data_IF_348747294114
#
_entry.id   IF_348747294114
#
_cell.length_a   1.000
_cell.length_b   1.000
_cell.length_c   1.000
_cell.angle_alpha   90.00
_cell.angle_beta   90.00
_cell.angle_gamma   90.00
#
_symmetry.space_group_name_H-M   'P 1'
#
loop_
_entity.id
_entity.type
_entity.pdbx_description
1 polymer ?
#
# COMPACT_ATOMS: atom_id res chain seq x y z
N UNK A 1 -17.89 -3.62 16.47
CA UNK A 1 -16.44 -2.34 15.89
C UNK A 1 -15.59 -3.55 15.35
N UNK A 2 -15.64 -3.53 14.22
CA UNK A 2 -14.56 -4.90 13.60
C UNK A 2 -12.91 -4.18 13.36
N UNK A 3 -12.36 -4.47 14.76
CA UNK A 3 -10.58 -4.33 14.41
C UNK A 3 -10.11 -4.53 13.55
N UNK A 4 -9.78 -3.43 12.66
CA UNK A 4 -8.72 -4.05 11.34
C UNK A 4 -7.52 -4.93 11.56
N UNK A 5 -7.10 -4.42 13.11
CA UNK A 5 -5.79 -5.49 13.55
C UNK A 5 -5.72 -6.98 13.36
N UNK A 6 -7.36 -7.61 13.29
CA UNK A 6 -7.02 -8.81 13.15
C UNK A 6 -7.18 -9.18 12.04
N UNK A 7 -7.51 -8.38 10.72
CA UNK A 7 -7.84 -8.82 9.49
C UNK A 7 -6.14 -9.28 8.83
N UNK A 8 -6.09 -8.71 9.88
CA UNK A 8 -4.02 -9.23 8.74
C UNK A 8 -2.91 -10.23 9.19
N UNK A 9 -3.48 -10.62 10.21
CA UNK A 9 -2.53 -11.87 11.07
C UNK A 9 -2.45 -13.19 10.81
N UNK A 10 -3.34 -13.69 10.19
CA UNK A 10 -3.04 -14.72 9.41
C UNK A 10 -2.74 -14.93 7.76
N UNK A 11 -2.09 -13.54 7.43
CA UNK A 11 -1.92 -13.48 5.79
C UNK A 11 -0.80 -12.97 5.57
N UNK A 12 0.11 -12.53 6.30
CA UNK A 12 1.70 -12.16 6.08
C UNK A 12 2.54 -12.97 5.44
N UNK A 13 2.64 -14.07 5.03
CA UNK A 13 3.37 -14.71 4.06
C UNK A 13 3.09 -14.47 2.66
N UNK A 14 1.57 -14.91 2.55
CA UNK A 14 1.13 -14.54 1.28
C UNK A 14 1.28 -12.92 0.87
N UNK A 15 0.94 -12.44 2.02
CA UNK A 15 1.11 -10.48 1.23
C UNK A 15 1.95 -10.02 0.51
N UNK A 16 3.16 -10.57 1.67
CA UNK A 16 4.34 -10.25 1.18
C UNK A 16 5.22 -10.71 0.06
N UNK A 17 4.52 -11.97 -0.72
CA UNK A 17 4.55 -12.67 -1.57
C UNK A 17 4.06 -12.44 -3.04
N UNK A 18 2.84 -11.69 -2.96
CA UNK A 18 1.90 -11.92 -4.13
C UNK A 18 1.33 -10.33 -4.37
N UNK A 19 1.78 -9.54 -3.23
CA UNK A 19 1.30 -7.85 -3.17
C UNK A 19 2.13 -7.40 -4.49
N UNK A 20 1.47 -5.72 -5.21
CA UNK A 20 2.13 -5.58 -5.81
C UNK A 20 3.61 -4.52 -5.20
N UNK A 21 4.91 -4.67 -5.71
CA UNK A 21 5.75 -3.66 -5.69
C UNK A 21 5.33 -2.29 -6.25
N UNK A 22 6.44 -1.35 -6.14
CA UNK A 22 5.82 0.04 -7.08
C UNK A 22 6.76 0.41 -8.05
N UNK A 23 6.47 1.03 -9.06
CA UNK A 23 7.31 1.07 -9.96
C UNK A 23 8.54 1.80 -9.72
N UNK A 24 9.38 2.01 -10.64
CA UNK A 24 10.69 2.07 -10.37
C UNK A 24 10.90 3.73 -10.41
N UNK A 25 10.08 4.22 -11.46
CA UNK A 25 9.91 6.13 -11.70
C UNK A 25 9.23 5.94 -10.81
N UNK A 26 8.07 6.00 -9.93
CA UNK A 26 7.34 6.46 -8.83
C UNK A 26 8.49 6.67 -7.92
N UNK A 27 9.42 5.68 -7.30
CA UNK A 27 10.40 5.50 -6.90
C UNK A 27 11.57 6.82 -6.76
N UNK A 28 12.01 6.85 -8.25
CA UNK A 28 13.22 7.87 -9.03
C UNK A 28 12.71 8.90 -8.85
N UNK A 29 11.12 9.74 -9.17
CA UNK A 29 9.84 10.62 -8.81
C UNK A 29 10.36 11.45 -7.41
N UNK A 30 10.29 10.38 -6.57
CA UNK A 30 10.34 10.82 -4.84
C UNK A 30 11.60 11.33 -4.94
N UNK A 31 12.60 11.20 -5.49
CA UNK A 31 14.34 11.35 -4.94
C UNK A 31 14.80 12.46 -5.83
N UNK A 32 14.03 12.54 -7.02
CA UNK A 32 14.55 13.22 -8.59
C UNK A 32 13.60 14.67 -7.90
N UNK A 33 12.81 14.67 -7.95
CA UNK A 33 11.34 15.89 -7.91
C UNK A 33 11.05 16.34 -6.94
N UNK A 34 10.44 14.90 -5.77
CA UNK A 34 9.80 15.78 -3.98
C UNK A 34 11.01 16.04 -3.71
N UNK A 35 12.20 16.05 -3.64
CA UNK A 35 13.32 16.08 -2.80
C UNK A 35 13.67 15.41 -1.82
N UNK A 36 13.29 13.98 -2.09
CA UNK A 36 14.03 12.90 -0.50
C UNK A 36 15.14 12.98 -1.29
N UNK A 37 16.24 12.77 -0.35
CA UNK A 37 17.40 12.23 -0.32
C UNK A 37 17.99 11.42 0.54
N UNK A 38 19.30 10.73 0.11
CA UNK A 38 19.93 9.71 0.53
C UNK A 38 20.14 10.12 2.26
N UNK A 39 19.95 9.40 3.30
CA UNK A 39 19.60 9.80 4.76
C UNK A 39 18.96 10.46 5.27
N UNK A 40 18.10 11.10 4.02
CA UNK A 40 16.95 11.34 4.86
C UNK A 40 16.08 10.97 5.61
N UNK A 41 15.59 11.19 7.36
CA UNK A 41 15.02 10.36 8.28
C UNK A 41 13.26 10.35 7.71
N UNK A 42 13.10 9.08 7.31
CA UNK A 42 11.78 9.39 6.39
C UNK A 42 10.84 8.29 7.93
N UNK A 43 9.80 8.75 7.68
CA UNK A 43 8.66 7.75 8.85
C UNK A 43 7.57 7.12 8.02
N UNK A 44 7.77 5.96 8.00
CA UNK A 44 6.66 4.91 6.94
C UNK A 44 5.59 5.04 8.08
N UNK A 45 4.61 5.31 7.76
CA UNK A 45 3.53 5.03 8.48
C UNK A 45 2.24 4.38 8.21
N UNK A 46 2.30 3.18 8.54
CA UNK A 46 1.19 2.12 7.94
C UNK A 46 1.94 1.17 7.98
N UNK A 47 3.46 1.03 8.01
CA UNK A 47 4.29 -0.01 6.99
C UNK A 47 4.21 -1.18 7.04
N UNK A 48 3.38 -1.89 7.64
CA UNK A 48 2.83 -2.94 7.71
C UNK A 48 4.19 -4.44 7.81
N UNK A 49 4.76 -4.95 6.73
CA UNK A 49 5.49 -5.89 6.50
C UNK A 49 6.54 -5.03 5.97
N UNK A 50 7.04 -3.68 5.92
CA UNK A 50 8.06 -2.76 5.45
C UNK A 50 8.51 -3.03 3.78
N UNK A 51 6.85 -3.28 2.87
CA UNK A 51 7.59 -3.72 1.20
C UNK A 51 7.85 -2.17 0.96
N UNK A 52 7.58 -0.94 1.34
CA UNK A 52 7.60 0.73 0.76
C UNK A 52 9.25 0.87 1.24
N UNK A 53 9.43 0.81 2.75
CA UNK A 53 10.49 0.55 3.67
C UNK A 53 11.60 0.24 2.89
N UNK A 54 11.35 -0.94 2.37
CA UNK A 54 12.93 -1.52 1.66
C UNK A 54 12.78 -0.90 -0.07
N UNK A 55 12.11 -0.50 -0.43
CA UNK A 55 12.50 0.84 -1.30
C UNK A 55 13.26 1.91 -0.81
N UNK A 56 12.73 2.59 0.21
CA UNK A 56 13.45 3.72 0.79
C UNK A 56 14.94 3.05 0.81
N UNK A 57 15.06 2.21 1.59
CA UNK A 57 16.54 1.97 2.36
C UNK A 57 17.35 1.33 0.99
N UNK A 58 16.83 1.11 0.02
CA UNK A 58 17.90 0.68 -1.15
C UNK A 58 18.09 1.96 -1.61
N UNK A 59 17.41 3.15 -1.22
CA UNK A 59 18.08 4.48 -1.84
C UNK A 59 18.85 4.95 -0.75
N UNK A 60 18.68 4.77 -0.20
CA UNK A 60 20.09 4.93 1.41
C UNK A 60 19.42 5.95 2.03
N UNK A 61 18.01 5.85 2.54
CA UNK A 61 17.07 6.92 3.18
C UNK A 61 17.37 5.95 4.57
N UNK A 62 16.97 6.69 5.67
CA UNK A 62 16.88 6.02 6.88
C UNK A 62 15.58 6.36 7.21
N UNK A 63 15.06 4.74 7.74
CA UNK A 63 13.48 4.73 7.90
C UNK A 63 13.04 4.18 9.61
N UNK A 64 11.86 4.98 9.54
CA UNK A 64 11.06 4.74 11.01
C UNK A 64 9.79 3.71 10.72
N UNK A 65 9.47 2.84 10.59
CA UNK A 65 8.11 2.24 10.35
C UNK A 65 7.59 2.39 11.39
N UNK A 66 6.63 2.81 11.44
CA UNK A 66 5.61 3.36 12.51
C UNK A 66 4.54 2.28 11.91
N UNK A 67 4.03 1.15 12.84
CA UNK A 67 3.11 0.29 12.23
C UNK A 67 2.26 -0.41 13.94
N UNK A 68 0.65 -0.43 14.02
CA UNK A 68 0.36 -0.45 15.24
C UNK A 68 0.19 -2.38 15.11
N UNK A 69 0.16 -3.23 14.12
CA UNK A 69 -0.16 -4.52 14.13
C UNK A 69 1.45 -5.09 14.54
N UNK A 70 1.53 -6.07 15.72
CA UNK A 70 2.73 -6.80 16.03
C UNK A 70 3.21 -7.47 14.99
N UNK A 71 2.27 -8.91 14.65
CA UNK A 71 2.78 -9.62 13.57
C UNK A 71 3.63 -8.88 12.40
N UNK A 72 2.56 -7.85 11.69
CA UNK A 72 3.30 -7.03 10.59
C UNK A 72 4.72 -6.47 10.70
N UNK A 73 4.73 -5.57 11.97
CA UNK A 73 6.08 -5.06 12.63
C UNK A 73 7.26 -6.06 12.73
N UNK A 74 6.89 -7.42 13.27
CA UNK A 74 7.89 -8.50 13.39
C UNK A 74 8.32 -9.28 11.92
N UNK A 75 7.31 -9.03 10.88
CA UNK A 75 7.54 -9.71 9.28
C UNK A 75 8.55 -8.56 8.45
N UNK A 76 8.20 -6.60 9.31
CA UNK A 76 9.35 -5.94 9.03
C UNK A 76 10.60 -6.08 9.04
N UNK A 77 10.77 -6.45 10.40
CA UNK A 77 11.84 -6.64 11.10
C UNK A 77 12.62 -7.99 10.77
N UNK A 78 11.85 -9.21 10.91
CA UNK A 78 12.33 -9.95 10.10
C UNK A 78 12.95 -10.15 8.38
N UNK A 79 12.64 -8.66 7.94
CA UNK A 79 13.05 -9.05 6.48
C UNK A 79 14.10 -7.40 6.22
N UNK A 80 14.15 -6.87 7.15
CA UNK A 80 14.93 -5.51 7.00
C UNK A 80 16.01 -5.35 8.16
N UNK A 81 15.83 -5.80 9.46
CA UNK A 81 16.86 -5.76 10.59
C UNK A 81 18.02 -5.63 9.77
N UNK A 82 18.71 -6.77 8.89
CA UNK A 82 20.37 -6.67 8.64
C UNK A 82 20.60 -4.75 8.26
N UNK A 83 19.64 -4.63 7.70
CA UNK A 83 20.07 -2.58 7.53
C UNK A 83 20.19 -1.93 8.70
N UNK A 84 21.37 -1.73 8.63
CA UNK A 84 21.43 -0.69 10.06
C UNK A 84 20.29 0.89 10.00
N UNK A 85 20.09 0.97 8.88
CA UNK A 85 18.81 2.73 9.06
C UNK A 85 17.74 2.17 9.21
N UNK A 86 17.07 0.89 9.39
CA UNK A 86 15.85 0.68 9.82
C UNK A 86 15.63 0.36 11.09
N UNK A 87 14.83 1.05 11.48
CA UNK A 87 14.08 0.54 12.67
C UNK A 87 12.61 0.71 12.46
N UNK A 88 11.87 0.11 13.48
CA UNK A 88 10.39 -0.26 13.74
C UNK A 88 9.67 1.05 15.20
N UNK A 89 8.66 1.18 15.01
CA UNK A 89 8.20 1.50 16.53
C UNK A 89 6.35 0.77 16.29
N UNK A 90 6.05 0.42 17.34
CA UNK A 90 4.62 0.39 18.07
C UNK A 90 3.94 2.13 18.01
N UNK A 91 3.41 2.12 16.84
CA UNK A 91 2.90 3.83 17.04
C UNK A 91 1.31 3.30 15.86
N UNK A 92 0.21 4.41 16.07
CA UNK A 92 -0.37 4.40 15.11
C UNK A 92 0.03 5.85 14.09
N UNK A 93 -1.03 5.85 12.86
CA UNK A 93 -0.64 7.34 12.83
C UNK A 93 -1.08 8.73 13.44
N UNK A 94 -2.21 8.92 14.47
CA UNK A 94 -2.38 9.69 15.38
C UNK A 94 -1.61 9.43 16.75
N UNK A 95 -0.98 8.41 16.90
CA UNK A 95 0.13 8.77 18.00
C UNK A 95 1.32 7.84 17.12
N UNK A 96 2.41 8.68 16.83
CA UNK A 96 3.48 7.70 16.43
C UNK A 96 4.19 7.22 17.52
N UNK A 97 4.53 8.28 18.51
CA UNK A 97 5.40 8.07 19.29
C UNK A 97 6.48 9.01 19.19
N UNK A 98 6.67 9.24 18.11
CA UNK A 98 8.05 9.83 17.51
C UNK A 98 8.67 11.15 18.08
N UNK A 99 9.55 11.90 18.53
CA UNK A 99 9.79 13.50 18.66
C UNK A 99 9.65 14.24 18.04
N UNK A 100 9.00 15.63 18.42
CA UNK A 100 8.26 16.62 17.45
C UNK A 100 9.94 16.75 16.58
N UNK A 101 9.41 17.09 15.26
CA UNK A 101 10.30 17.86 14.27
C UNK A 101 11.46 17.26 14.38
N UNK A 102 11.01 15.45 14.01
CA UNK A 102 12.39 14.89 14.17
C UNK A 102 12.46 14.57 12.60
N UNK A 103 11.72 13.84 11.93
CA UNK A 103 11.75 13.21 10.79
C UNK A 103 11.48 14.88 9.82
N UNK A 104 12.43 14.26 8.48
CA UNK A 104 12.35 14.90 7.04
C UNK A 104 11.03 14.61 6.14
N UNK A 105 10.72 13.70 6.12
CA UNK A 105 9.52 13.18 5.30
C UNK A 105 8.85 12.16 6.21
N UNK A 106 7.44 12.11 6.04
CA UNK A 106 6.52 11.20 6.08
C UNK A 106 5.50 10.30 4.84
N UNK A 107 5.76 9.27 4.60
CA UNK A 107 5.55 8.22 3.88
C UNK A 107 3.95 7.54 4.01
N UNK A 108 3.00 7.19 4.06
CA UNK A 108 1.84 6.42 3.93
C UNK A 108 1.90 5.87 2.58
N UNK A 109 1.76 4.65 2.36
CA UNK A 109 2.06 3.70 0.95
C UNK A 109 0.70 2.62 1.54
N UNK A 110 -0.48 2.91 0.73
CA UNK A 110 -1.93 2.12 1.18
C UNK A 110 -2.31 2.22 2.39
N UNK A 111 -1.68 3.10 3.33
CA UNK A 111 -2.27 2.78 4.96
C UNK A 111 -3.22 3.99 5.12
N UNK A 112 -3.01 5.37 4.48
CA UNK A 112 -4.04 6.53 4.57
C UNK A 112 -5.75 6.50 4.87
N UNK A 113 -6.31 5.54 3.90
CA UNK A 113 -7.88 4.97 4.20
C UNK A 113 -8.06 4.48 5.42
N UNK A 114 -7.07 4.48 6.16
CA UNK A 114 -7.48 3.96 7.89
C UNK A 114 -7.12 4.64 8.69
N UNK A 115 -6.49 5.82 8.20
CA UNK A 115 -6.35 6.81 9.49
C UNK A 115 -7.81 7.61 10.09
N UNK A 116 -7.72 8.16 11.28
CA UNK A 116 -8.39 9.65 12.10
C UNK A 116 -7.86 10.77 11.07
N UNK A 117 -7.64 11.30 9.96
CA UNK A 117 -7.32 12.28 9.34
C UNK A 117 -6.82 13.51 10.08
N UNK A 118 -7.86 13.76 10.81
CA UNK A 118 -7.55 15.38 11.51
C UNK A 118 -6.82 14.60 12.56
N UNK A 119 -6.45 13.98 13.02
CA UNK A 119 -5.55 13.65 14.39
C UNK A 119 -4.31 12.91 13.71
N UNK A 120 -4.36 12.61 12.65
CA UNK A 120 -2.73 12.05 11.53
C UNK A 120 -2.20 13.48 11.24
N UNK A 121 -3.25 14.29 10.60
CA UNK A 121 -2.58 15.63 10.13
C UNK A 121 -2.23 16.41 11.63
N UNK A 122 -2.47 16.48 13.12
CA UNK A 122 -2.22 17.09 13.42
C UNK A 122 -0.52 16.39 14.22
N UNK A 123 -0.37 14.87 14.14
CA UNK A 123 0.57 13.94 14.42
C UNK A 123 1.68 14.64 13.68
N UNK A 124 1.23 14.26 12.33
CA UNK A 124 1.94 14.73 10.91
C UNK A 124 3.13 15.80 11.34
N UNK A 125 2.08 17.19 11.46
CA UNK A 125 2.72 18.42 11.82
C UNK A 125 3.70 18.50 12.75
N UNK A 126 3.07 17.64 14.27
CA UNK A 126 4.25 17.86 15.20
C UNK A 126 5.47 16.96 14.78
N UNK A 127 5.80 15.95 14.26
CA UNK A 127 7.12 15.14 13.82
C UNK A 127 7.26 15.72 12.79
N UNK A 128 7.42 16.60 11.68
CA UNK A 128 7.86 16.70 10.65
C UNK A 128 8.48 18.17 11.20
N UNK A 129 10.25 17.90 10.46
CA UNK A 129 10.57 19.44 10.43
C UNK A 129 10.38 20.32 9.72
N UNK A 130 10.65 21.66 9.93
CA UNK A 130 9.76 22.94 9.06
C UNK A 130 10.12 22.24 7.67
N UNK A 131 9.35 22.45 6.62
CA UNK A 131 9.63 22.85 5.05
C UNK A 131 9.19 20.88 5.03
N UNK A 132 9.20 19.78 5.61
CA UNK A 132 9.08 18.53 5.74
C UNK A 132 7.67 17.95 5.01
N UNK A 133 7.84 17.46 4.41
CA UNK A 133 6.39 16.99 3.24
C UNK A 133 5.89 15.65 3.61
N UNK A 134 4.80 15.23 3.60
CA UNK A 134 3.84 14.18 3.62
C UNK A 134 3.80 13.25 2.16
N UNK A 135 4.08 12.19 1.63
CA UNK A 135 3.81 11.80 0.66
C UNK A 135 2.77 10.29 1.40
N UNK A 136 1.48 10.39 0.52
CA UNK A 136 0.88 9.78 -0.01
C UNK A 136 0.44 8.72 -0.92
N UNK A 137 0.83 7.50 -0.75
CA UNK A 137 0.97 6.56 -2.06
C UNK A 137 -0.13 5.44 -1.82
N UNK A 138 -0.86 5.05 -3.26
CA UNK A 138 -1.51 4.16 -3.68
C UNK A 138 -1.43 3.34 -5.06
N UNK A 139 -1.29 1.88 -4.97
CA UNK A 139 -1.65 1.64 -6.17
C UNK A 139 -2.93 0.77 -6.55
N UNK A 140 -3.59 1.36 -7.84
CA UNK A 140 -4.81 1.13 -7.74
C UNK A 140 -4.84 0.59 -8.80
N UNK A 141 -6.25 -0.91 -8.51
CA UNK A 141 -6.17 -1.59 -9.84
C UNK A 141 -6.40 -0.88 -10.83
N UNK A 142 -6.28 -1.42 -12.35
CA UNK A 142 -7.17 -1.22 -13.49
C UNK A 142 -8.37 -1.90 -13.66
N UNK A 143 -9.50 -1.75 -13.48
CA UNK A 143 -11.07 -2.58 -13.87
C UNK A 143 -11.21 -2.56 -14.80
N UNK A 144 -10.63 -1.74 -15.75
CA UNK A 144 -11.26 -1.38 -17.19
C UNK A 144 -10.24 -1.85 -18.74
N UNK A 145 -10.58 -1.39 -19.32
CA UNK A 145 -10.30 -1.34 -20.87
C UNK A 145 -9.39 -2.48 -21.33
N UNK A 146 -9.58 -3.52 -20.30
CA UNK A 146 -9.77 -4.68 -21.59
C UNK A 146 -10.70 -5.93 -21.02
N UNK A 147 -10.80 -7.25 -21.54
CA UNK A 147 -11.96 -8.45 -20.90
C UNK A 147 -11.09 -8.62 -19.36
N UNK A 148 -9.63 -8.71 -19.68
CA UNK A 148 -9.11 -9.88 -18.43
C UNK A 148 -9.66 -9.23 -17.32
N UNK A 149 -9.67 -7.59 -17.71
CA UNK A 149 -9.44 -6.44 -15.84
C UNK A 149 -11.36 -6.30 -15.54
N UNK A 150 -11.94 -6.66 -16.82
CA UNK A 150 -13.66 -6.22 -16.83
C UNK A 150 -13.91 -7.80 -16.13
N UNK A 151 -13.24 -8.65 -16.04
CA UNK A 151 -13.73 -10.24 -15.80
C UNK A 151 -13.32 -10.89 -14.79
N UNK A 152 -12.00 -10.18 -14.72
CA UNK A 152 -11.06 -10.25 -13.13
C UNK A 152 -12.75 -9.21 -11.90
N UNK A 153 -12.64 -8.35 -12.45
CA UNK A 153 -13.34 -7.41 -11.66
C UNK A 153 -15.06 -7.77 -11.09
N UNK A 154 -15.49 -8.30 -12.07
CA UNK A 154 -17.04 -9.18 -12.06
C UNK A 154 -16.62 -10.11 -11.04
N UNK A 155 -15.50 -11.13 -11.53
CA UNK A 155 -15.05 -12.37 -10.42
C UNK A 155 -15.21 -11.88 -8.83
N UNK A 156 -14.45 -10.46 -8.49
CA UNK A 156 -14.46 -9.77 -7.19
C UNK A 156 -15.73 -9.81 -7.11
N UNK A 157 -16.80 -8.85 -7.57
CA UNK A 157 -18.15 -8.48 -7.29
C UNK A 157 -19.01 -9.50 -7.06
N UNK A 158 -18.94 -10.75 -7.40
CA UNK A 158 -19.85 -11.69 -7.72
C UNK A 158 -19.60 -12.49 -6.15
N UNK A 159 -18.05 -13.22 -5.99
CA UNK A 159 -17.60 -14.08 -5.49
C UNK A 159 -17.35 -13.45 -3.91
N UNK A 160 -16.73 -11.66 -4.03
CA UNK A 160 -16.31 -11.15 -2.46
C UNK A 160 -17.20 -11.24 -2.01
N UNK A 161 -16.20 -11.48 -0.52
CA UNK A 161 -17.14 -11.07 0.79
C UNK A 161 -17.16 -9.29 0.91
N UNK A 162 -16.99 -8.75 0.97
CA UNK A 162 -17.15 -7.30 1.12
C UNK A 162 -16.57 -6.23 -0.31
N UNK A 163 -16.31 -6.63 -0.92
CA UNK A 163 -15.43 -6.16 -2.32
C UNK A 163 -15.82 -4.49 -2.15
N UNK A 164 -17.20 -4.42 -2.94
CA UNK A 164 -17.72 -3.16 -3.20
C UNK A 164 -17.48 -1.98 -2.00
N UNK A 165 -17.34 -2.51 -0.66
CA UNK A 165 -17.23 -1.74 0.92
C UNK A 165 -15.46 -1.35 0.89
N UNK A 166 -14.84 -2.57 0.04
CA UNK A 166 -13.47 -2.21 0.52
C UNK A 166 -12.44 -1.72 -1.22
N UNK A 167 -13.15 -1.89 -2.07
CA UNK A 167 -12.57 -1.41 -3.63
C UNK A 167 -12.06 0.06 -4.00
N UNK A 168 -13.31 0.82 -3.12
CA UNK A 168 -12.95 2.42 -2.85
C UNK A 168 -11.82 2.92 -1.89
N UNK A 169 -10.64 3.66 -2.24
CA UNK A 169 -9.86 4.72 -2.11
C UNK A 169 -10.55 5.54 -0.85
N UNK A 170 -11.91 5.14 -1.26
CA UNK A 170 -12.90 5.93 0.05
C UNK A 170 -12.67 7.27 0.66
N UNK A 171 -11.84 7.98 -0.57
CA UNK A 171 -11.84 9.04 -0.22
C UNK A 171 -11.69 10.09 -1.66
N UNK A 172 -12.18 11.15 -1.69
CA UNK A 172 -12.56 12.34 -2.66
C UNK A 172 -10.86 12.81 -2.72
N UNK A 173 -10.76 13.39 -4.22
CA UNK A 173 -9.78 14.12 -4.23
C UNK A 173 -9.46 15.24 -3.30
N UNK A 174 -11.00 15.71 -3.20
CA UNK A 174 -11.33 16.96 -2.48
C UNK A 174 -10.60 16.67 -0.74
N UNK A 175 -11.20 15.45 -0.49
CA UNK A 175 -10.44 15.43 1.10
C UNK A 175 -8.98 14.78 1.53
N UNK A 176 -8.30 14.58 0.16
CA UNK A 176 -6.82 14.46 -0.11
C UNK A 176 -6.28 15.73 0.03
N UNK A 177 -7.14 16.55 -0.44
CA UNK A 177 -6.53 18.16 -0.86
C UNK A 177 -6.57 18.62 0.70
N UNK A 178 -7.43 18.72 0.96
CA UNK A 178 -8.30 19.39 2.65
C UNK A 178 -6.65 19.10 4.07
N UNK A 179 -6.12 17.92 3.56
CA UNK A 179 -5.24 17.24 4.23
C UNK A 179 -3.95 17.98 4.28
N UNK A 180 -3.76 18.46 2.73
CA UNK A 180 -2.95 19.65 2.47
C UNK A 180 -2.71 21.03 3.02
N UNK A 181 -1.44 21.61 3.33
CA UNK A 181 -1.49 23.10 3.81
C UNK A 181 -2.13 23.70 2.51
N UNK A 182 -2.53 24.94 2.06
CA UNK A 182 -2.55 25.95 1.12
C UNK A 182 -2.79 25.09 -0.14
N UNK A 183 -3.29 24.53 -0.77
CA UNK A 183 -3.61 24.12 -1.71
C UNK A 183 -1.93 23.27 -2.37
N UNK A 184 -0.81 23.06 -1.39
CA UNK A 184 0.31 22.54 -1.75
C UNK A 184 0.13 21.09 -2.15
N UNK A 185 -0.96 20.48 -2.58
CA UNK A 185 -0.55 18.82 -3.01
C UNK A 185 -0.47 18.75 -4.36
N UNK A 186 0.68 17.93 -4.82
CA UNK A 186 1.45 17.70 -6.09
C UNK A 186 0.54 16.00 -6.46
N UNK A 187 0.34 15.98 -7.32
CA UNK A 187 -0.19 14.38 -7.54
C UNK A 187 0.97 14.29 -9.08
N UNK A 188 1.17 13.00 -9.09
CA UNK A 188 2.10 11.98 -10.07
C UNK A 188 1.58 10.75 -10.51
N UNK A 189 1.44 10.21 -11.47
CA UNK A 189 1.05 8.70 -12.02
C UNK A 189 1.89 8.14 -12.31
N UNK A 190 2.07 7.16 -12.13
CA UNK A 190 3.03 5.81 -12.69
C UNK A 190 2.05 4.58 -13.10
N UNK A 191 1.88 4.02 -14.25
CA UNK A 191 1.77 2.58 -14.79
C UNK A 191 2.36 1.30 -13.84
N UNK A 192 2.18 0.57 -13.48
CA UNK A 192 2.57 -0.89 -13.10
C UNK A 192 1.98 -1.64 -13.86
N UNK A 193 2.83 -2.64 -14.45
CA UNK A 193 2.20 -4.46 -15.17
C UNK A 193 2.42 -5.28 -13.95
N UNK A 194 1.68 -5.77 -13.59
CA UNK A 194 2.56 -7.48 -13.03
C UNK A 194 2.21 -8.10 -13.88
N UNK A 195 3.47 -9.02 -13.93
CA UNK A 195 2.92 -10.13 -14.82
C UNK A 195 2.81 -11.81 -13.85
N UNK A 196 2.04 -12.20 -13.93
CA UNK A 196 1.26 -13.50 -13.09
C UNK A 196 1.12 -14.86 -13.93
N UNK A 197 1.80 -16.07 -14.10
CA UNK A 197 1.01 -17.74 -14.36
C UNK A 197 -0.29 -17.27 -13.24
N UNK A 198 -0.48 -18.71 -13.54
CA UNK A 198 -1.66 -19.13 -12.39
C UNK A 198 -1.65 -19.24 -11.14
N UNK A 199 -0.32 -19.70 -10.60
CA UNK A 199 -0.03 -19.83 -9.46
C UNK A 199 0.15 -18.49 -8.81
N UNK A 200 0.78 -17.74 -8.87
CA UNK A 200 0.91 -16.13 -8.94
C UNK A 200 -0.52 -15.19 -9.05
N UNK A 201 -1.11 -15.22 -10.35
CA UNK A 201 -2.56 -14.72 -9.95
C UNK A 201 -3.37 -15.19 -8.82
N UNK A 202 -3.60 -16.75 -8.64
CA UNK A 202 -4.26 -16.89 -7.43
C UNK A 202 -3.31 -16.52 -6.00
N UNK A 203 -1.85 -16.51 -6.01
CA UNK A 203 -1.19 -16.47 -4.39
C UNK A 203 -1.71 -14.78 -4.86
N UNK A 204 -1.82 -14.16 -6.09
CA UNK A 204 -2.49 -12.51 -5.60
C UNK A 204 -3.81 -12.06 -5.54
N UNK A 205 -4.70 -13.07 -5.63
CA UNK A 205 -5.92 -13.65 -5.45
C UNK A 205 -6.05 -13.39 -4.03
N UNK A 206 -5.88 -14.27 -3.86
CA UNK A 206 -6.01 -14.86 -1.89
C UNK A 206 -5.31 -13.98 -0.89
N UNK A 207 -4.34 -12.86 -1.16
CA UNK A 207 -3.52 -12.08 -0.83
C UNK A 207 -4.64 -10.39 0.05
N UNK A 208 -5.47 -10.84 -0.83
CA UNK A 208 -6.91 -9.62 -0.67
C UNK A 208 -8.00 -10.19 0.46
N UNK A 209 -8.28 -8.88 1.07
CA UNK A 209 -9.23 -9.01 2.52
C UNK A 209 -10.36 -9.38 2.18
N UNK A 210 -11.20 -9.33 1.25
CA UNK A 210 -12.16 -9.72 1.06
C UNK A 210 -12.24 -10.57 0.46
N UNK A 211 -11.35 -11.09 0.17
CA UNK A 211 -11.67 -13.15 -0.72
C UNK A 211 -12.30 -13.74 0.76
N UNK A 212 -13.40 -14.96 -0.39
CA UNK A 212 -13.95 -15.32 1.13
C UNK A 212 -13.00 -16.93 1.45
N UNK A 213 -13.16 -17.03 2.76
CA UNK A 213 -12.22 -18.35 3.42
C UNK A 213 -12.67 -19.98 2.37
N UNK A 214 -11.55 -20.46 2.51
CA UNK A 214 -11.99 -21.88 1.39
C UNK A 214 -13.30 -22.62 2.27
N UNK A 215 -14.01 -22.87 3.13
CA UNK A 215 -15.02 -23.29 3.66
C UNK A 215 -16.25 -22.73 3.22
N UNK A 216 -15.71 -21.35 2.67
CA UNK A 216 -17.10 -20.12 2.36
C UNK A 216 -17.95 -20.71 0.81
N UNK A 217 -18.90 -20.66 0.36
CA UNK A 217 -19.58 -21.55 -0.48
C UNK A 217 -19.37 -21.06 -1.64
N UNK A 218 -18.83 -19.88 -1.89
CA UNK A 218 -18.12 -18.73 -2.56
C UNK A 218 -17.11 -19.29 -3.45
N UNK A 219 -16.23 -19.94 -2.62
CA UNK A 219 -14.73 -19.99 -2.48
C UNK A 219 -14.35 -21.09 -4.21
N UNK A 220 -14.94 -22.35 -4.04
CA UNK A 220 -14.63 -23.18 -5.04
C UNK A 220 -14.89 -22.26 -5.99
N UNK A 221 -16.41 -21.89 -6.00
CA UNK A 221 -16.84 -21.52 -7.40
C UNK A 221 -15.27 -20.85 -7.81
N UNK A 222 -15.09 -19.72 -7.12
CA UNK A 222 -14.45 -18.31 -7.87
C UNK A 222 -12.73 -18.99 -8.11
N UNK A 223 -12.73 -19.58 -7.40
CA UNK A 223 -11.51 -20.63 -7.99
C UNK A 223 -11.54 -21.10 -9.01
N UNK A 224 -12.84 -21.63 -9.75
CA UNK A 224 -13.07 -22.55 -10.74
C UNK A 224 -13.26 -21.60 -11.84
N UNK A 225 -13.95 -20.03 -11.29
CA UNK A 225 -13.95 -19.13 -12.64
C UNK A 225 -12.84 -17.98 -12.75
N UNK A 226 -11.58 -17.72 -11.41
CA UNK A 226 -10.35 -17.49 -11.83
C UNK A 226 -9.12 -18.08 -12.44
N UNK A 227 -9.61 -19.99 -12.89
CA UNK A 227 -9.13 -20.17 -13.49
C UNK A 227 -9.52 -20.28 -15.25
N UNK A 228 -11.01 -20.27 -15.32
CA UNK A 228 -11.47 -20.08 -16.73
C UNK A 228 -11.06 -18.83 -17.04
N UNK A 229 -10.75 -17.62 -16.26
CA UNK A 229 -9.82 -16.08 -17.07
C UNK A 229 -9.09 -16.37 -17.10
N UNK A 230 -8.15 -16.99 -16.48
CA UNK A 230 -6.61 -16.86 -16.71
C UNK A 230 -6.57 -18.07 -17.88
N UNK A 231 -7.27 -18.87 -18.38
CA UNK A 231 -7.14 -19.77 -19.71
C UNK A 231 -7.72 -19.01 -20.48
N UNK A 232 -8.84 -18.16 -20.81
CA UNK A 232 -9.14 -16.80 -21.64
C UNK A 232 -7.95 -15.72 -22.20
N UNK A 233 -7.03 -15.44 -21.01
CA UNK A 233 -6.65 -14.40 -21.73
C UNK A 233 -5.30 -14.48 -20.91
N UNK A 234 -4.68 -15.46 -21.10
CA UNK A 234 -3.63 -16.04 -20.96
C UNK A 234 -2.57 -15.53 -22.04
N UNK A 235 -0.86 -15.10 -22.30
CA UNK A 235 -0.09 -14.83 -23.35
C UNK A 235 1.02 -15.71 -23.06
N UNK A 236 1.04 -16.85 -23.97
CA UNK A 236 2.50 -17.75 -23.28
C UNK A 236 2.81 -17.76 -21.60
N UNK A 237 1.73 -18.70 -21.49
CA UNK A 237 1.43 -18.88 -19.90
C UNK A 237 1.49 -17.80 -18.92
N UNK A 238 0.98 -16.42 -19.18
CA UNK A 238 0.71 -15.08 -18.23
C UNK A 238 0.00 -14.36 -18.52
N UNK A 239 -0.50 -13.94 -17.62
CA UNK A 239 -1.89 -12.76 -17.54
C UNK A 239 -0.89 -11.16 -16.88
N UNK A 240 -1.52 -10.09 -17.63
CA UNK A 240 -1.05 -9.33 -17.49
C UNK A 240 -1.73 -8.00 -16.30
N UNK A 241 -1.43 -7.89 -15.07
CA UNK A 241 -2.46 -6.93 -14.40
C UNK A 241 -2.22 -5.88 -13.90
N UNK A 242 -2.94 -4.59 -14.63
CA UNK A 242 -2.19 -3.08 -14.48
C UNK A 242 -3.00 -2.56 -13.37
N UNK A 243 -1.50 -1.65 -12.78
CA UNK A 243 -2.73 -0.72 -11.37
C UNK A 243 -1.93 0.44 -12.26
N UNK A 244 -1.98 1.36 -11.85
CA UNK A 244 -1.74 2.95 -11.71
C UNK A 244 -1.15 3.15 -9.94
N UNK A 245 0.04 3.83 -10.23
CA UNK A 245 0.12 4.23 -8.72
C UNK A 245 0.25 5.88 -8.62
N UNK A 246 -0.32 6.01 -7.58
CA UNK A 246 -0.73 7.32 -7.18
C UNK A 246 0.38 8.01 -6.49
N UNK A 247 0.76 9.10 -6.79
CA UNK A 247 1.30 9.78 -5.56
C UNK A 247 1.15 10.91 -5.55
N UNK A 248 1.09 11.60 -3.84
CA UNK A 248 0.35 12.60 -3.81
C UNK A 248 1.18 13.05 -2.74
N UNK A 249 1.66 14.33 -2.91
CA UNK A 249 2.78 14.75 -2.01
C UNK A 249 2.56 16.44 -1.28
N UNK A 250 2.97 16.84 -0.69
CA UNK A 250 2.40 18.42 0.53
C UNK A 250 2.89 18.41 1.47
N UNK A 251 3.07 19.76 1.86
CA UNK A 251 3.25 20.17 3.24
C UNK A 251 1.90 19.85 3.62
N UNK A 252 2.05 19.64 5.01
CA UNK A 252 0.51 19.36 6.28
C UNK A 252 0.54 20.61 7.61
#
# INVERSE_FOLDING_TARGET
MNNHKDRFSNRVDTYVKFRPSYPKEAIDYLYDVVGLRAKALVADIGAGTGIFSKLLLQRGSQVIAVEPNQAMREAAEQMLSADANFRTVSGSAEATGLPDKSVDFIVCAQAFHWFDRTAAQAEFHRILKPGGKVLLIWNSRLEHGNAFREEYDLLLRTFGSDYEKVTHKNISQETLASFFKNDSMQVERFAITQVFDFEGLKGRLMSSSYIPVPEHPNFAPMMTELQNIFERHEQDGNVFFDYETEVYWGEV
#
